data_IF_576096450264
#
_entry.id   IF_576096450264
#
_cell.length_a   1.000
_cell.length_b   1.000
_cell.length_c   1.000
_cell.angle_alpha   90.00
_cell.angle_beta   90.00
_cell.angle_gamma   90.00
#
_symmetry.space_group_name_H-M   'P 1'
#
loop_
_entity.id
_entity.type
_entity.pdbx_description
1 polymer ?
#
# COMPACT_ATOMS: atom_id res chain seq x y z
N UNK A 1 16.52 -11.21 -7.20
CA UNK A 1 15.28 -10.92 -7.48
C UNK A 1 14.54 -9.91 -7.28
N UNK A 2 13.35 -9.78 -7.48
CA UNK A 2 12.39 -8.32 -7.69
C UNK A 2 11.01 -8.68 -7.13
N UNK A 3 10.62 -8.34 -6.23
CA UNK A 3 9.48 -8.89 -5.45
C UNK A 3 8.41 -7.34 -5.14
N UNK A 4 7.39 -8.07 -5.42
CA UNK A 4 6.09 -6.78 -5.59
C UNK A 4 5.13 -7.17 -4.48
N UNK A 5 4.75 -7.12 -3.02
CA UNK A 5 3.33 -7.23 -2.58
C UNK A 5 2.67 -5.57 -2.36
N UNK A 6 1.39 -6.26 -2.13
CA UNK A 6 0.66 -4.69 -2.11
C UNK A 6 -0.41 -5.38 -0.36
N UNK A 7 -1.10 -4.10 0.09
CA UNK A 7 -2.24 -3.98 0.99
C UNK A 7 -2.36 -5.22 2.20
N UNK A 8 -1.42 -5.42 2.75
CA UNK A 8 -0.93 -6.31 3.59
C UNK A 8 -1.86 -6.22 5.21
N UNK A 9 -1.98 -4.83 5.48
CA UNK A 9 -3.45 -4.44 6.24
C UNK A 9 -3.05 -4.95 7.54
N UNK A 10 -1.97 -4.76 8.28
CA UNK A 10 -1.76 -5.59 9.44
C UNK A 10 -2.00 -7.06 10.06
N UNK A 11 -2.06 -8.07 9.05
CA UNK A 11 -2.18 -9.19 9.09
C UNK A 11 -0.66 -9.76 8.81
N UNK A 12 -0.18 -9.87 10.05
CA UNK A 12 1.18 -10.36 10.32
C UNK A 12 1.43 -11.59 9.88
N UNK A 13 0.14 -13.04 10.01
CA UNK A 13 0.42 -14.10 10.03
C UNK A 13 0.89 -14.38 7.81
N UNK A 14 -0.11 -13.39 7.55
CA UNK A 14 0.12 -13.54 6.11
C UNK A 14 1.02 -13.25 5.94
N UNK A 15 1.63 -11.88 6.12
CA UNK A 15 3.10 -11.48 6.11
C UNK A 15 4.09 -11.93 6.36
N UNK A 16 4.09 -12.43 7.17
CA UNK A 16 5.44 -13.82 7.37
C UNK A 16 5.26 -14.70 6.76
N UNK A 17 4.24 -15.48 6.41
CA UNK A 17 4.15 -16.27 5.64
C UNK A 17 4.57 -16.45 4.29
N UNK A 18 4.20 -15.23 3.60
CA UNK A 18 4.69 -14.70 2.56
C UNK A 18 6.56 -14.27 2.55
N UNK A 19 6.99 -14.02 3.98
CA UNK A 19 8.63 -13.78 3.64
C UNK A 19 9.16 -15.02 3.84
N UNK A 20 8.48 -15.76 4.40
CA UNK A 20 9.13 -17.59 4.59
C UNK A 20 9.05 -18.10 2.82
N UNK A 21 7.81 -17.71 2.55
CA UNK A 21 8.21 -18.59 1.20
C UNK A 21 9.21 -17.68 0.11
N UNK A 22 9.04 -16.19 -0.06
CA UNK A 22 10.20 -15.35 -0.64
C UNK A 22 11.50 -15.94 -0.18
N UNK A 23 11.75 -16.08 0.96
CA UNK A 23 13.23 -16.14 1.29
C UNK A 23 14.10 -15.20 1.15
N UNK A 24 13.29 -13.94 1.62
CA UNK A 24 14.21 -12.49 0.60
C UNK A 24 15.80 -12.35 0.82
N UNK A 25 16.67 -12.73 0.04
CA UNK A 25 18.16 -12.33 0.29
C UNK A 25 18.49 -10.82 0.50
N UNK A 26 19.75 -10.34 0.93
CA UNK A 26 20.50 -9.22 0.38
C UNK A 26 20.41 -8.69 -0.57
N UNK A 27 20.87 -9.61 -1.46
CA UNK A 27 21.04 -8.84 -3.09
C UNK A 27 19.32 -9.20 -4.08
N UNK A 28 18.31 -9.28 -2.71
CA UNK A 28 16.74 -9.15 -3.69
C UNK A 28 16.60 -7.73 -3.25
N UNK A 29 15.76 -7.39 -4.17
CA UNK A 29 14.72 -6.06 -3.68
C UNK A 29 13.43 -6.41 -3.46
N UNK A 30 12.51 -5.75 -2.41
CA UNK A 30 11.12 -6.03 -2.21
C UNK A 30 10.97 -4.28 -2.24
N UNK A 31 9.18 -4.39 -3.07
CA UNK A 31 8.35 -3.33 -3.89
C UNK A 31 7.26 -3.43 -2.49
N UNK A 32 7.14 -2.23 -1.62
CA UNK A 32 5.76 -2.71 -1.06
C UNK A 32 4.67 -1.33 -1.35
N UNK A 33 3.52 -1.87 -2.19
CA UNK A 33 2.75 -0.73 -2.79
C UNK A 33 1.75 -0.37 -1.80
N UNK A 34 2.15 0.26 -0.62
CA UNK A 34 1.16 0.86 -0.03
C UNK A 34 0.21 -0.04 1.34
N UNK A 35 -0.63 0.70 1.94
CA UNK A 35 -1.52 -0.38 2.90
C UNK A 35 -1.25 -1.06 3.81
N UNK A 36 -0.15 -0.88 4.65
CA UNK A 36 0.62 -2.14 5.98
C UNK A 36 0.00 -1.75 6.78
N UNK A 37 -0.69 -0.95 7.06
CA UNK A 37 -1.05 -0.58 8.41
C UNK A 37 -2.67 -0.92 8.52
N UNK A 38 -3.60 -0.97 9.29
CA UNK A 38 -4.59 -1.01 9.91
C UNK A 38 -5.76 -2.32 9.63
N UNK A 39 -6.79 -2.58 10.26
CA UNK A 39 -7.54 -3.83 9.75
C UNK A 39 -7.41 -5.17 10.73
N UNK A 40 -5.76 -4.98 10.77
CA UNK A 40 -5.62 -6.00 11.70
C UNK A 40 -4.33 -5.48 12.68
N UNK A 41 -3.83 -6.27 13.61
CA UNK A 41 -3.06 -5.81 14.56
C UNK A 41 -1.45 -6.11 14.39
N UNK A 42 -1.13 -6.80 13.28
CA UNK A 42 0.12 -6.39 13.19
C UNK A 42 0.98 -5.27 12.36
N UNK A 43 0.02 -3.74 12.09
CA UNK A 43 0.34 -2.79 11.38
C UNK A 43 1.79 -2.07 11.36
N UNK A 44 1.60 -1.90 12.55
CA UNK A 44 2.79 -1.45 13.08
C UNK A 44 3.82 -1.72 13.52
N UNK A 45 3.85 -2.74 13.56
CA UNK A 45 5.21 -4.17 13.99
C UNK A 45 5.65 -4.48 12.33
N UNK A 46 4.44 -4.57 11.44
CA UNK A 46 4.90 -4.95 9.94
C UNK A 46 5.92 -3.81 9.35
N UNK A 47 5.40 -2.31 9.60
CA UNK A 47 6.08 -1.01 9.02
C UNK A 47 7.12 -1.04 9.23
N UNK A 48 7.63 -1.29 10.34
CA UNK A 48 8.82 -0.96 11.45
C UNK A 48 9.75 -2.30 10.98
N UNK A 49 9.18 -3.19 10.39
CA UNK A 49 10.35 -4.36 9.99
C UNK A 49 10.66 -3.94 8.69
N UNK A 50 9.54 -3.37 7.97
CA UNK A 50 9.84 -2.64 6.12
C UNK A 50 11.06 -1.75 6.71
N UNK A 51 10.34 -0.85 7.55
CA UNK A 51 11.81 0.88 7.44
C UNK A 51 13.04 0.12 8.11
N UNK A 52 13.10 -0.97 8.34
CA UNK A 52 14.25 -1.46 8.70
C UNK A 52 15.03 -2.77 7.23
N UNK A 53 14.56 -2.52 6.55
CA UNK A 53 14.98 -3.47 5.48
C UNK A 53 15.69 -2.71 4.00
N UNK A 54 17.37 -2.84 4.29
CA UNK A 54 18.12 -1.89 3.34
C UNK A 54 17.19 -2.22 2.44
N UNK A 55 16.98 -3.15 1.58
CA UNK A 55 16.44 -3.43 0.73
C UNK A 55 15.17 -3.55 0.05
N UNK A 56 14.34 -2.83 1.12
CA UNK A 56 12.80 -2.42 0.89
C UNK A 56 12.34 -1.25 0.63
N UNK A 57 11.40 -1.15 -0.65
CA UNK A 57 10.78 0.12 -0.92
C UNK A 57 9.38 0.35 -0.66
N UNK A 58 8.98 1.27 -0.49
CA UNK A 58 7.47 1.12 -0.23
C UNK A 58 6.83 2.18 -0.61
N UNK A 59 5.86 2.41 -1.29
CA UNK A 59 4.78 3.38 -1.55
C UNK A 59 3.80 3.76 -0.51
N UNK A 60 3.21 5.14 -0.63
CA UNK A 60 2.18 5.18 0.45
C UNK A 60 1.24 4.80 -0.06
N UNK A 61 -0.03 4.43 0.99
CA UNK A 61 -0.85 4.06 0.61
C UNK A 61 -2.12 5.17 1.26
N UNK A 62 -3.57 4.48 0.89
CA UNK A 62 -4.43 5.42 1.15
C UNK A 62 -4.43 5.40 3.00
N UNK A 63 -3.89 4.57 3.38
CA UNK A 63 -4.34 3.75 5.14
C UNK A 63 -3.36 4.81 5.53
N UNK A 64 -1.62 4.80 4.98
CA UNK A 64 -0.95 5.66 5.38
C UNK A 64 -1.02 7.38 5.55
N UNK A 65 -2.04 7.48 4.58
CA UNK A 65 -2.06 8.80 4.32
C UNK A 65 -3.54 9.55 5.18
N UNK A 66 -4.22 8.65 5.46
CA UNK A 66 -5.45 9.06 6.74
C UNK A 66 -4.76 8.87 7.83
N UNK A 67 -3.96 8.13 8.60
CA UNK A 67 -3.06 8.20 9.65
C UNK A 67 -2.60 9.60 9.67
N UNK A 68 -1.44 10.23 8.81
CA UNK A 68 -0.67 11.13 8.59
C UNK A 68 -2.08 12.46 8.68
N UNK A 69 -2.74 12.17 7.87
CA UNK A 69 -3.85 13.79 8.05
C UNK A 69 -4.68 12.87 9.44
N UNK A 70 -5.33 12.40 10.68
CA UNK A 70 -5.64 12.45 11.17
C UNK A 70 -4.68 12.74 12.75
N UNK A 71 -3.39 12.60 12.36
CA UNK A 71 -2.78 12.27 14.04
C UNK A 71 -1.24 12.48 13.40
N UNK A 72 -0.81 12.55 12.22
CA UNK A 72 0.72 12.62 12.07
C UNK A 72 1.22 14.13 12.34
N UNK A 73 0.49 15.29 12.62
CA UNK A 73 0.60 16.20 13.12
C UNK A 73 0.89 16.53 14.72
N UNK A 74 0.52 15.48 15.28
CA UNK A 74 0.50 15.71 16.92
C UNK A 74 1.69 15.54 17.61
N UNK A 75 2.22 16.41 18.02
CA UNK A 75 3.60 15.74 18.66
C UNK A 75 3.56 14.69 20.35
N UNK A 76 2.39 14.78 20.95
CA UNK A 76 2.03 14.25 22.34
C UNK A 76 0.14 13.58 22.11
N UNK A 77 -0.18 13.16 22.97
CA UNK A 77 -1.72 12.69 23.38
C UNK A 77 -2.63 13.42 23.86
N UNK A 78 -1.52 15.12 23.67
CA UNK A 78 -2.43 16.24 24.70
C UNK A 78 -2.75 16.94 23.55
N UNK A 79 -1.30 17.42 22.84
CA UNK A 79 -1.92 17.86 21.04
C UNK A 79 -2.69 17.41 20.72
N UNK A 80 -2.66 15.75 20.73
CA UNK A 80 -3.58 14.96 19.51
C UNK A 80 -4.97 15.45 19.63
N UNK A 81 -5.64 15.28 21.50
CA UNK A 81 -7.12 15.90 21.68
C UNK A 81 -7.29 17.30 21.71
N UNK A 82 -6.11 18.10 21.88
CA UNK A 82 -6.50 19.51 21.10
C UNK A 82 -7.07 19.45 19.82
N UNK A 83 -5.84 18.91 18.85
CA UNK A 83 -5.76 19.55 17.72
C UNK A 83 -6.10 18.61 17.07
N UNK A 84 -6.30 17.02 17.12
CA UNK A 84 -7.10 16.35 16.37
C UNK A 84 -8.21 16.77 15.59
N UNK A 85 -8.32 16.70 14.04
CA UNK A 85 -8.90 16.67 13.11
C UNK A 85 -9.96 15.31 13.01
N UNK A 86 -10.83 15.85 13.55
CA UNK A 86 -12.42 15.13 13.95
C UNK A 86 -12.68 14.59 12.68
N UNK A 87 -12.99 15.00 11.52
CA UNK A 87 -12.74 14.37 10.06
C UNK A 87 -12.67 13.38 8.99
N UNK A 88 -10.66 13.91 9.45
CA UNK A 88 -9.69 12.86 9.21
C UNK A 88 -9.97 11.74 9.84
N UNK A 89 -9.77 11.84 11.29
CA UNK A 89 -10.10 10.41 12.18
C UNK A 89 -11.23 9.60 12.26
N UNK A 90 -12.09 10.57 11.86
CA UNK A 90 -13.45 9.38 11.54
C UNK A 90 -13.39 8.81 10.38
N UNK A 91 -12.66 9.61 9.22
CA UNK A 91 -12.37 8.60 7.64
C UNK A 91 -11.42 7.41 8.29
N UNK A 92 -10.58 7.65 8.81
CA UNK A 92 -9.40 7.09 9.32
C UNK A 92 -10.04 5.51 9.87
N UNK A 93 -10.68 6.00 10.95
CA UNK A 93 -11.65 4.62 11.61
C UNK A 93 -12.42 3.90 10.84
N UNK A 94 -13.05 4.64 10.09
CA UNK A 94 -14.18 3.97 8.96
C UNK A 94 -13.58 2.68 8.38
N UNK A 95 -11.98 3.10 8.52
CA UNK A 95 -11.36 2.44 7.21
C UNK A 95 -10.51 1.33 8.01
N UNK A 96 -10.71 0.79 9.16
CA UNK A 96 -9.94 0.07 10.28
C UNK A 96 -9.18 0.70 11.21
N UNK A 97 -8.76 1.85 10.85
CA UNK A 97 -7.54 3.11 11.61
C UNK A 97 -7.60 2.76 13.33
N UNK A 98 -8.48 2.60 13.51
CA UNK A 98 -9.02 2.39 15.21
C UNK A 98 -7.75 1.59 16.00
N UNK A 99 -7.48 -0.03 15.59
CA UNK A 99 -6.65 -0.84 15.72
C UNK A 99 -5.33 -0.39 15.72
N UNK A 100 -4.79 0.24 14.46
CA UNK A 100 -3.33 1.07 14.70
C UNK A 100 -2.99 1.94 15.56
N UNK A 101 -4.36 3.24 15.62
CA UNK A 101 -4.11 3.79 16.54
C UNK A 101 -4.04 3.75 18.21
N UNK A 102 -4.54 2.23 18.16
CA UNK A 102 -4.35 1.77 19.98
C UNK A 102 -3.29 1.39 19.98
N UNK A 103 -2.23 0.84 19.10
CA UNK A 103 -0.95 0.13 19.33
C UNK A 103 -0.04 1.45 18.97
N UNK A 104 -0.68 2.90 18.24
CA UNK A 104 0.55 3.99 18.34
C UNK A 104 0.53 4.29 19.73
N UNK A 105 -0.46 4.37 20.67
CA UNK A 105 -0.23 4.87 21.84
C UNK A 105 0.59 4.19 22.82
N UNK A 106 1.19 2.85 22.39
CA UNK A 106 2.10 1.88 23.37
C UNK A 106 3.73 2.12 22.76
N UNK A 107 3.61 3.03 21.69
CA UNK A 107 4.89 3.42 21.05
C UNK A 107 5.46 5.04 21.98
N UNK A 108 6.41 4.92 22.34
CA UNK A 108 7.21 5.61 22.73
C UNK A 108 7.49 7.04 21.66
N UNK A 109 7.44 8.50 22.03
CA UNK A 109 7.16 9.33 21.34
C UNK A 109 8.37 9.69 19.69
N UNK A 110 9.70 8.86 20.73
CA UNK A 110 10.94 8.97 19.33
C UNK A 110 10.18 7.77 18.54
N UNK A 111 10.09 6.65 18.52
CA UNK A 111 9.37 5.61 17.90
C UNK A 111 8.37 6.60 16.75
N UNK A 112 7.23 6.80 17.49
CA UNK A 112 5.68 7.77 16.57
C UNK A 112 6.25 8.58 15.42
N UNK A 113 7.56 9.87 16.00
CA UNK A 113 7.93 10.43 15.36
C UNK A 113 8.48 9.85 13.92
N UNK A 114 9.70 8.79 14.41
CA UNK A 114 10.15 7.77 13.21
C UNK A 114 9.29 7.59 12.21
N UNK A 115 8.20 7.10 12.48
CA UNK A 115 7.47 6.14 12.03
C UNK A 115 6.82 7.65 10.65
N UNK A 116 5.97 8.72 11.42
CA UNK A 116 5.54 9.81 10.67
C UNK A 116 6.06 10.14 9.67
N UNK A 117 7.78 10.60 10.12
CA UNK A 117 8.69 11.24 9.14
C UNK A 117 9.11 9.95 7.96
N UNK A 118 8.96 8.72 8.16
CA UNK A 118 9.23 8.04 7.32
C UNK A 118 7.80 7.72 6.45
N UNK A 119 7.04 7.84 7.08
CA UNK A 119 5.92 8.20 5.72
C UNK A 119 5.64 9.46 4.85
N UNK A 120 5.77 10.43 5.57
CA UNK A 120 5.65 11.61 5.10
C UNK A 120 6.61 11.63 3.77
N UNK A 121 8.14 10.68 3.61
CA UNK A 121 8.69 10.68 2.93
C UNK A 121 8.38 9.85 1.92
N UNK A 122 7.23 8.93 1.70
CA UNK A 122 6.89 8.08 1.13
C UNK A 122 6.74 8.60 -0.53
N UNK A 123 7.04 7.73 -2.08
CA UNK A 123 6.45 8.63 -2.70
C UNK A 123 5.19 7.90 -2.89
N UNK A 124 4.38 8.51 -4.56
CA UNK A 124 3.44 7.42 -5.06
C UNK A 124 3.41 6.81 -6.05
N UNK A 125 4.38 6.53 -6.84
CA UNK A 125 4.83 5.84 -7.75
C UNK A 125 6.41 5.14 -7.41
N UNK A 126 6.68 4.31 -8.23
CA UNK A 126 7.73 3.81 -8.43
C UNK A 126 8.32 3.12 -9.65
N UNK A 127 9.21 3.48 -10.23
CA UNK A 127 9.49 2.59 -11.81
C UNK A 127 11.13 1.43 -11.51
N UNK A 128 10.58 0.54 -12.06
CA UNK A 128 11.24 -0.32 -11.66
C UNK A 128 11.84 -0.89 -13.27
N UNK A 129 13.16 -1.27 -13.65
CA UNK A 129 13.26 -1.98 -14.86
C UNK A 129 13.96 -3.53 -14.83
N UNK A 130 12.88 -5.19 -15.10
CA UNK A 130 13.41 -6.42 -14.69
C UNK A 130 13.47 -6.84 -16.48
N UNK A 131 14.82 -7.41 -16.16
CA UNK A 131 14.50 -8.02 -17.72
C UNK A 131 14.47 -7.80 -18.82
N UNK A 132 14.42 -6.52 -19.03
CA UNK A 132 14.10 -5.47 -20.07
C UNK A 132 12.75 -4.64 -20.09
N UNK A 133 11.61 -5.17 -19.33
CA UNK A 133 10.55 -4.57 -19.29
C UNK A 133 10.33 -3.60 -18.37
N UNK A 134 9.38 -2.56 -18.22
CA UNK A 134 9.68 -1.66 -17.34
C UNK A 134 8.42 -1.44 -16.51
N UNK A 135 8.61 -2.08 -15.78
CA UNK A 135 7.09 -2.05 -14.65
C UNK A 135 6.89 -0.14 -13.63
N UNK A 136 5.72 0.37 -14.10
CA UNK A 136 4.97 1.62 -13.29
C UNK A 136 4.60 0.85 -12.10
N UNK A 137 5.40 0.87 -11.00
CA UNK A 137 4.44 1.09 -9.49
C UNK A 137 3.91 1.50 -8.92
N UNK A 138 2.54 1.61 -8.73
CA UNK A 138 1.75 2.19 -8.14
C UNK A 138 1.11 1.97 -7.06
N UNK A 139 0.40 2.74 -5.76
CA UNK A 139 -1.19 1.97 -5.07
C UNK A 139 -2.18 1.92 -6.17
N UNK A 140 -2.63 2.88 -6.14
CA UNK A 140 -4.08 3.16 -6.59
C UNK A 140 -3.82 2.98 -8.07
N UNK A 141 -3.33 4.16 -8.94
CA UNK A 141 -3.42 4.95 -9.92
C UNK A 141 -2.73 5.92 -10.43
N UNK A 142 -1.86 5.39 -11.58
CA UNK A 142 -0.63 6.91 -11.61
C UNK A 142 -0.69 8.37 -12.34
N UNK A 143 -0.09 9.17 -10.55
CA UNK A 143 -0.16 10.01 -10.46
C UNK A 143 -0.23 11.31 -12.02
N UNK A 144 0.41 11.05 -12.81
CA UNK A 144 0.37 11.52 -13.95
C UNK A 144 -1.27 11.44 -14.91
N UNK A 145 -1.94 10.65 -14.37
CA UNK A 145 -3.52 10.58 -14.70
C UNK A 145 -4.10 11.44 -14.08
N UNK A 146 -4.16 12.18 -13.07
CA UNK A 146 -4.79 12.64 -12.68
C UNK A 146 -5.23 14.05 -13.25
N UNK A 147 -4.38 14.47 -14.42
CA UNK A 147 -4.70 15.60 -15.18
C UNK A 147 -5.33 15.14 -16.11
N UNK A 148 -5.84 13.77 -16.67
CA UNK A 148 -6.20 13.04 -18.02
C UNK A 148 -8.06 13.71 -18.17
N UNK A 149 -8.70 13.24 -16.87
CA UNK A 149 -9.59 13.71 -16.51
C UNK A 149 -10.47 14.91 -15.71
N UNK A 150 -10.92 16.00 -15.96
CA UNK A 150 -11.19 17.27 -16.05
C UNK A 150 -11.98 17.44 -14.86
N UNK A 151 -12.75 15.48 -14.21
CA UNK A 151 -13.41 15.60 -13.06
C UNK A 151 -12.50 15.22 -11.33
N UNK A 152 -11.58 14.96 -12.10
CA UNK A 152 -10.42 14.55 -11.23
C UNK A 152 -10.23 15.63 -10.21
N UNK A 153 -10.18 17.01 -10.43
CA UNK A 153 -10.54 17.70 -9.88
C UNK A 153 -11.70 17.94 -8.92
N UNK A 154 -12.65 17.74 -8.70
CA UNK A 154 -13.82 17.77 -8.29
C UNK A 154 -13.47 16.14 -7.10
N UNK A 155 -13.09 15.43 -7.44
CA UNK A 155 -12.77 13.99 -6.78
C UNK A 155 -11.70 13.96 -5.48
N UNK A 156 -10.50 14.74 -5.90
CA UNK A 156 -9.55 14.68 -5.60
C UNK A 156 -8.85 15.99 -5.08
N UNK A 157 -8.15 15.95 -4.23
CA UNK A 157 -7.50 17.37 -3.46
C UNK A 157 -6.24 17.79 -4.74
N UNK A 158 -5.59 16.82 -4.86
CA UNK A 158 -4.33 16.76 -5.57
C UNK A 158 -4.41 15.36 -6.34
N UNK A 159 -3.25 15.36 -6.97
CA UNK A 159 -2.52 14.67 -7.89
C UNK A 159 -2.13 13.19 -6.79
N UNK A 160 -1.41 13.63 -5.83
CA UNK A 160 -1.24 12.90 -4.62
C UNK A 160 -2.45 12.34 -3.95
N UNK A 161 -3.59 12.66 -3.48
CA UNK A 161 -4.76 11.90 -3.19
C UNK A 161 -5.46 11.30 -4.08
N UNK A 162 -4.95 11.59 -5.39
CA UNK A 162 -5.20 10.88 -6.82
C UNK A 162 -4.69 9.29 -6.37
N UNK A 163 -3.59 9.35 -6.91
CA UNK A 163 -2.50 7.90 -7.07
C UNK A 163 -2.77 7.39 -5.90
N UNK A 164 -3.36 7.49 -4.66
CA UNK A 164 -3.36 6.93 -3.47
C UNK A 164 -5.53 6.35 -3.48
N UNK A 165 -6.05 7.03 -3.93
CA UNK A 165 -7.79 6.75 -3.57
C UNK A 165 -8.21 6.47 -5.12
N UNK A 166 -7.58 6.72 -6.25
CA UNK A 166 -8.17 6.31 -7.53
C UNK A 166 -8.73 5.09 -7.53
N UNK A 167 -9.62 4.44 -8.32
CA UNK A 167 -9.83 3.31 -9.02
C UNK A 167 -9.48 2.73 -10.43
N UNK A 168 -7.96 3.07 -10.53
CA UNK A 168 -7.31 2.32 -11.79
C UNK A 168 -8.87 1.17 -12.34
N UNK A 169 -8.89 1.53 -13.79
CA UNK A 169 -9.70 0.60 -14.56
C UNK A 169 -9.40 0.74 -15.74
N UNK A 170 -9.71 -0.49 -16.65
CA UNK A 170 -9.13 -0.73 -18.31
C UNK A 170 -9.32 0.58 -19.05
N UNK A 171 -10.41 1.61 -18.70
CA UNK A 171 -10.46 2.50 -19.31
C UNK A 171 -9.12 3.95 -19.13
N UNK A 172 -8.60 3.62 -18.49
CA UNK A 172 -7.49 4.50 -18.10
C UNK A 172 -6.23 4.47 -18.80
N UNK A 173 -5.71 5.51 -18.99
CA UNK A 173 -4.37 5.45 -20.00
C UNK A 173 -3.21 4.55 -18.74
N UNK A 174 -2.44 3.46 -19.81
CA UNK A 174 -1.19 3.18 -18.84
C UNK A 174 -0.16 4.07 -19.24
N UNK A 175 1.51 4.42 -18.91
CA UNK A 175 2.67 5.17 -19.54
C UNK A 175 3.02 4.18 -20.46
N UNK A 176 3.23 4.71 -21.58
CA UNK A 176 3.80 4.24 -23.03
C UNK A 176 4.74 3.37 -22.37
N UNK A 177 5.02 2.15 -23.01
CA UNK A 177 6.20 1.49 -22.76
C UNK A 177 6.29 1.02 -21.31
N UNK A 178 5.27 1.09 -20.73
CA UNK A 178 5.40 0.76 -19.09
C UNK A 178 4.46 -0.89 -18.79
N UNK A 179 4.31 -1.61 -18.03
CA UNK A 179 3.32 -2.71 -17.43
C UNK A 179 3.28 -1.77 -15.81
N UNK A 180 1.61 -1.26 -15.96
CA UNK A 180 1.48 -1.19 -14.42
C UNK A 180 1.23 -2.21 -13.79
N UNK A 181 1.78 -1.93 -12.34
CA UNK A 181 1.60 -3.07 -10.96
C UNK A 181 0.82 -2.41 -9.80
N UNK A 182 -0.42 -2.64 -9.43
CA UNK A 182 -1.63 -1.80 -8.92
C UNK A 182 -2.01 -2.34 -7.69
N UNK A 183 -2.30 -2.15 -6.71
CA UNK A 183 -2.66 -2.80 -5.04
C UNK A 183 -4.50 -1.78 -5.12
N UNK A 184 -4.48 -1.32 -4.09
CA UNK A 184 -6.32 -0.43 -3.52
C UNK A 184 -7.35 -1.48 -3.91
N UNK A 185 -7.17 -1.55 -5.21
CA UNK A 185 -8.55 -2.33 -5.88
C UNK A 185 -8.24 -3.70 -5.69
N UNK A 186 -9.42 -4.38 -5.06
CA UNK A 186 -9.32 -6.04 -4.27
C UNK A 186 -9.32 -6.34 -5.43
N UNK A 187 -8.73 -7.51 -6.25
CA UNK A 187 -8.73 -8.70 -7.80
C UNK A 187 -10.01 -9.13 -8.36
N UNK A 188 -10.83 -8.84 -6.93
CA UNK A 188 -12.44 -9.78 -6.93
C UNK A 188 -13.43 -8.80 -7.78
N UNK A 189 -12.77 -7.44 -7.67
CA UNK A 189 -13.62 -6.57 -8.67
C UNK A 189 -12.77 -6.44 -10.19
N UNK A 190 -11.86 -7.15 -10.59
CA UNK A 190 -11.49 -7.63 -12.02
C UNK A 190 -11.52 -9.10 -12.16
N UNK A 191 -11.72 -10.33 -11.58
CA UNK A 191 -11.87 -11.04 -11.64
C UNK A 191 -13.66 -12.07 -11.23
N UNK A 192 -14.22 -12.61 -12.30
CA UNK A 192 -15.27 -13.30 -12.02
C UNK A 192 -14.70 -15.06 -11.24
N UNK A 193 -14.37 -15.44 -11.82
CA UNK A 193 -13.26 -16.76 -11.36
C UNK A 193 -12.84 -17.04 -10.09
N UNK A 194 -11.76 -16.01 -9.97
CA UNK A 194 -10.69 -16.47 -8.93
C UNK A 194 -10.70 -15.20 -7.80
N UNK A 195 -11.55 -14.47 -7.94
CA UNK A 195 -11.31 -13.36 -6.72
C UNK A 195 -10.32 -12.86 -6.26
N UNK A 196 -9.35 -13.51 -5.11
CA UNK A 196 -8.15 -13.84 -4.61
C UNK A 196 -7.20 -14.07 -5.04
N UNK A 197 -6.64 -13.95 -6.23
CA UNK A 197 -5.58 -14.25 -7.27
C UNK A 197 -4.91 -12.97 -7.48
N UNK A 198 -3.90 -12.54 -7.93
CA UNK A 198 -3.49 -11.89 -8.94
C UNK A 198 -4.24 -11.69 -10.64
N UNK A 199 -4.56 -10.56 -10.60
CA UNK A 199 -5.04 -10.43 -11.97
C UNK A 199 -4.16 -9.99 -12.87
N UNK A 200 -4.45 -10.30 -14.25
CA UNK A 200 -3.45 -9.91 -15.08
C UNK A 200 -4.33 -9.28 -16.50
N UNK A 201 -3.95 -8.06 -16.94
CA UNK A 201 -5.04 -7.52 -17.89
C UNK A 201 -4.23 -7.18 -18.71
N UNK A 202 -3.67 -6.02 -19.93
CA UNK A 202 -3.42 -6.01 -20.97
C UNK A 202 -2.11 -4.94 -20.22
N UNK A 203 -1.05 -4.88 -20.29
CA UNK A 203 -0.12 -4.14 -19.46
C UNK A 203 -0.33 -3.60 -18.08
N UNK A 204 -1.33 -4.49 -17.53
CA UNK A 204 -1.95 -3.97 -15.92
C UNK A 204 -2.15 -4.97 -15.19
N UNK A 205 -1.69 -5.44 -13.76
CA UNK A 205 -1.35 -6.41 -13.18
C UNK A 205 -1.42 -5.47 -11.47
N UNK A 206 -2.75 -5.84 -11.59
CA UNK A 206 -3.35 -6.06 -9.53
C UNK A 206 -3.18 -6.99 -8.37
N UNK A 207 -2.98 -6.75 -7.88
CA UNK A 207 -2.22 -7.55 -6.62
C UNK A 207 -2.77 -7.63 -5.40
N UNK A 208 -3.79 -6.60 -5.20
CA UNK A 208 -4.61 -6.77 -3.82
C UNK A 208 -5.59 -7.49 -3.74
N UNK A 209 -4.76 -8.93 -3.65
CA UNK A 209 -5.64 -10.25 -3.42
C UNK A 209 -6.59 -10.10 -2.06
N UNK A 210 -6.94 -9.22 -1.47
CA UNK A 210 -7.82 -8.95 -0.38
C UNK A 210 -7.23 -9.36 0.93
N UNK A 211 -5.96 -9.12 1.12
CA UNK A 211 -5.51 -9.31 2.72
C UNK A 211 -5.85 -8.72 4.01
N UNK A 212 -6.88 -7.62 3.70
CA UNK A 212 -7.32 -6.96 4.67
C UNK A 212 -8.81 -7.90 5.45
N UNK A 213 -9.10 -8.44 4.17
CA UNK A 213 -10.64 -8.81 4.43
C UNK A 213 -10.30 -10.71 4.85
N UNK A 214 -11.56 -11.22 5.17
CA UNK A 214 -11.33 -12.43 6.28
C UNK A 214 -11.09 -14.02 4.79
N UNK A 215 -11.98 -13.82 3.95
CA UNK A 215 -11.63 -14.83 2.75
C UNK A 215 -10.51 -14.64 1.55
N UNK A 216 -10.17 -13.58 1.80
CA UNK A 216 -8.80 -13.01 0.70
C UNK A 216 -7.67 -13.63 1.35
N UNK A 217 -6.21 -13.10 1.07
CA UNK A 217 -4.53 -13.57 1.05
C UNK A 217 -4.25 -12.41 0.80
N UNK A 218 -2.97 -12.21 1.17
CA UNK A 218 -1.92 -11.50 0.60
C UNK A 218 -1.16 -12.61 -0.72
N UNK A 219 -0.76 -11.76 -1.64
CA UNK A 219 -0.12 -11.73 -2.36
C UNK A 219 1.26 -10.91 -2.92
N UNK A 220 2.64 -12.26 -3.32
CA UNK A 220 3.59 -11.30 -3.86
C UNK A 220 3.75 -12.01 -5.20
N UNK A 221 4.22 -11.15 -6.12
CA UNK A 221 4.84 -11.26 -7.17
C UNK A 221 6.10 -11.23 -7.52
N UNK A 222 6.83 -12.46 -8.47
CA UNK A 222 8.26 -12.00 -8.85
C UNK A 222 8.10 -11.86 -9.74
N UNK A 223 9.04 -10.33 -10.30
CA UNK A 223 9.22 -9.82 -11.57
C UNK A 223 10.02 -10.35 -12.83
N UNK A 224 10.93 -11.34 -11.95
CA UNK A 224 11.90 -12.17 -12.77
C UNK A 224 11.58 -13.31 -13.73
N UNK A 225 10.36 -13.63 -13.31
CA UNK A 225 10.10 -15.01 -14.26
C UNK A 225 8.81 -15.07 -13.95
N UNK A 226 8.10 -13.97 -13.43
CA UNK A 226 6.58 -13.52 -13.16
C UNK A 226 5.56 -14.76 -12.02
N UNK A 227 6.66 -14.87 -11.13
CA UNK A 227 6.58 -16.29 -10.04
C UNK A 227 5.62 -15.68 -8.95
N UNK A 228 4.17 -15.88 -8.91
CA UNK A 228 3.13 -15.74 -7.64
C UNK A 228 3.02 -16.03 -6.57
N UNK A 229 3.33 -15.37 -5.30
CA UNK A 229 3.02 -16.60 -4.43
C UNK A 229 2.11 -15.97 -3.18
N UNK A 230 1.67 -16.52 -2.51
CA UNK A 230 -0.01 -16.25 -1.59
C UNK A 230 0.30 -16.82 -0.61
N UNK A 231 -0.21 -15.67 0.46
CA UNK A 231 -0.50 -16.50 1.56
C UNK A 231 -1.68 -17.94 2.38
N UNK A 232 -1.48 -18.35 3.37
CA UNK A 232 -2.37 -19.46 3.47
C UNK A 232 -3.90 -17.86 3.73
N UNK A 233 -5.32 -18.80 3.23
CA UNK A 233 -6.28 -17.87 3.43
C UNK A 233 -6.92 -18.05 5.22
#
# INVERSE_FOLDING_TARGET
MTYVLSDIHGNLQRFESIMTQINLQTNDTLYVLGDVIDRYAGGIKILRQIMRMPNAKMLIGNHEYMMLNAIGHCKDAVEEKENTNRREKRLWYRNGGMITHEQLKHYRKDIRAEIFDFIRQLPTNLEVEVNGVKYKLVHASPEENYMKSPWNIYDYKNSREFAIWDRWDETQPIPEGYVLILGHTPTCYFHDKMPWCIWKGDNAIGIDCGSGYEYGRLSCLRLDDMKEFYSDC
#
